data_IF_684248552104
#
_entry.id   IF_684248552104
#
_cell.length_a   1.000
_cell.length_b   1.000
_cell.length_c   1.000
_cell.angle_alpha   90.00
_cell.angle_beta   90.00
_cell.angle_gamma   90.00
#
_symmetry.space_group_name_H-M   'P 1'
#
loop_
_entity.id
_entity.type
_entity.pdbx_description
1 polymer ?
#
# COMPACT_ATOMS: atom_id res chain seq x y z
N UNK A 1 9.70 22.38 -5.04
CA UNK A 1 11.34 21.92 -5.38
C UNK A 1 11.92 23.07 -6.48
N UNK A 2 13.16 23.32 -6.60
CA UNK A 2 13.53 24.32 -8.17
C UNK A 2 13.86 23.64 -8.98
N UNK A 3 13.35 23.94 -10.45
CA UNK A 3 13.71 23.08 -11.76
C UNK A 3 14.71 23.36 -11.90
N UNK A 4 15.44 22.30 -12.35
CA UNK A 4 16.54 21.67 -12.60
C UNK A 4 16.84 23.22 -13.68
N UNK A 5 16.54 23.19 -14.65
CA UNK A 5 16.65 24.33 -15.83
C UNK A 5 17.18 25.23 -15.23
N UNK A 6 16.65 26.25 -13.52
CA UNK A 6 17.29 27.15 -13.53
C UNK A 6 18.69 26.80 -12.83
N UNK A 7 19.12 26.01 -12.07
CA UNK A 7 20.36 25.47 -11.85
C UNK A 7 21.20 25.17 -13.23
N UNK A 8 20.96 24.87 -13.97
CA UNK A 8 21.56 24.61 -15.30
C UNK A 8 22.18 25.94 -15.93
N UNK A 9 20.82 27.10 -16.38
CA UNK A 9 20.82 28.64 -16.60
C UNK A 9 21.96 29.45 -15.44
N UNK A 10 22.00 28.92 -14.17
CA UNK A 10 23.17 29.27 -13.04
C UNK A 10 24.39 29.34 -13.26
N UNK A 11 24.86 27.93 -13.73
CA UNK A 11 25.85 27.59 -13.95
C UNK A 11 26.36 27.72 -15.93
N UNK A 12 25.83 28.56 -16.24
CA UNK A 12 26.02 28.49 -17.92
C UNK A 12 25.94 27.43 -18.55
N UNK A 13 25.52 26.16 -18.27
CA UNK A 13 25.27 24.93 -18.99
C UNK A 13 24.13 24.80 -19.66
N UNK A 14 24.52 24.68 -21.57
CA UNK A 14 23.56 24.62 -21.99
C UNK A 14 22.52 22.96 -21.92
N UNK A 15 21.13 23.36 -22.30
CA UNK A 15 20.23 22.27 -22.21
C UNK A 15 19.05 22.68 -23.30
N UNK A 16 18.43 21.29 -22.96
CA UNK A 16 17.41 21.62 -23.94
C UNK A 16 16.08 21.10 -23.34
N UNK A 17 14.92 21.33 -23.36
CA UNK A 17 13.90 20.86 -23.31
C UNK A 17 13.34 19.39 -24.10
N UNK A 18 12.55 18.35 -23.37
CA UNK A 18 12.45 18.08 -22.21
C UNK A 18 13.68 17.82 -21.43
N UNK A 19 14.09 18.06 -19.97
CA UNK A 19 14.94 17.82 -19.26
C UNK A 19 14.28 16.17 -18.55
N UNK A 20 15.04 15.24 -18.92
CA UNK A 20 14.92 14.27 -18.55
C UNK A 20 16.08 13.46 -18.01
N UNK A 21 16.40 12.61 -16.47
CA UNK A 21 17.15 11.93 -15.76
C UNK A 21 16.25 10.39 -15.34
N UNK A 22 17.01 9.72 -15.80
CA UNK A 22 16.60 7.97 -15.31
C UNK A 22 17.62 7.32 -14.52
N UNK A 23 17.24 6.87 -13.64
CA UNK A 23 18.21 5.40 -12.80
C UNK A 23 19.09 4.63 -13.80
N UNK A 24 19.49 3.77 -13.19
CA UNK A 24 20.33 2.63 -13.59
C UNK A 24 19.03 1.56 -14.46
N UNK A 25 17.75 1.46 -14.06
CA UNK A 25 16.92 0.56 -14.41
C UNK A 25 16.14 1.54 -15.54
N UNK A 26 16.33 2.25 -15.65
CA UNK A 26 15.73 3.23 -17.10
C UNK A 26 14.01 4.03 -16.21
N UNK A 27 13.85 3.76 -15.09
CA UNK A 27 12.82 4.73 -14.37
C UNK A 27 13.45 5.70 -14.39
N UNK A 28 11.88 6.67 -15.02
CA UNK A 28 12.52 8.36 -14.66
C UNK A 28 12.66 8.68 -13.55
N UNK A 29 13.41 9.62 -12.92
CA UNK A 29 13.92 9.92 -11.70
C UNK A 29 13.50 11.00 -11.78
N UNK A 30 13.74 12.02 -12.76
CA UNK A 30 13.40 13.16 -13.13
C UNK A 30 12.75 13.59 -13.97
N UNK A 31 11.90 14.85 -14.44
CA UNK A 31 11.52 15.28 -15.86
C UNK A 31 10.94 16.73 -15.46
N UNK A 32 11.11 17.97 -16.63
CA UNK A 32 10.86 19.14 -16.58
C UNK A 32 10.54 19.42 -18.15
N UNK A 33 9.40 20.15 -18.02
CA UNK A 33 9.11 20.43 -19.21
C UNK A 33 9.55 22.11 -19.47
N UNK A 34 9.83 22.85 -20.78
CA UNK A 34 9.60 24.03 -21.38
C UNK A 34 9.08 25.10 -20.81
N UNK A 35 7.69 24.78 -20.25
CA UNK A 35 6.60 24.96 -19.09
C UNK A 35 7.15 25.63 -17.77
N UNK A 36 7.88 25.12 -17.21
CA UNK A 36 8.40 25.17 -16.27
C UNK A 36 7.75 23.95 -15.38
N UNK A 37 6.90 23.19 -15.79
CA UNK A 37 6.46 22.57 -14.67
C UNK A 37 7.43 20.86 -14.59
N UNK A 38 7.93 20.48 -13.61
CA UNK A 38 8.92 19.18 -13.24
C UNK A 38 8.18 18.49 -12.05
N UNK A 39 9.05 17.64 -12.22
CA UNK A 39 8.73 16.37 -10.72
C UNK A 39 9.73 15.49 -10.55
N UNK A 40 9.71 14.91 -9.37
CA UNK A 40 10.45 13.52 -8.96
C UNK A 40 9.74 12.68 -8.54
N UNK A 41 10.87 11.19 -8.86
CA UNK A 41 9.87 10.10 -8.82
C UNK A 41 11.12 8.93 -8.08
N UNK A 42 10.89 8.31 -7.44
CA UNK A 42 11.67 7.32 -6.67
C UNK A 42 11.21 5.84 -6.49
N UNK A 43 12.08 4.92 -6.95
CA UNK A 43 11.39 3.68 -7.36
C UNK A 43 12.30 2.85 -6.50
N UNK A 44 11.21 1.59 -6.77
CA UNK A 44 12.13 0.26 -5.94
C UNK A 44 12.83 -0.47 -6.90
N UNK A 45 13.55 -1.65 -6.34
CA UNK A 45 14.26 -2.22 -7.08
C UNK A 45 13.48 -3.02 -8.25
N UNK A 46 12.33 -3.15 -8.32
CA UNK A 46 11.15 -3.62 -8.87
C UNK A 46 10.71 -2.88 -10.02
N UNK A 47 10.86 -1.77 -9.94
CA UNK A 47 10.49 -0.71 -10.91
C UNK A 47 9.04 0.06 -10.12
N UNK A 48 8.57 -0.10 -9.21
CA UNK A 48 7.41 0.27 -8.62
C UNK A 48 7.53 1.80 -8.14
N UNK A 49 6.89 2.86 -8.39
CA UNK A 49 6.81 4.12 -7.72
C UNK A 49 6.92 4.18 -6.34
N UNK A 50 7.73 4.82 -5.46
CA UNK A 50 8.09 4.82 -4.10
C UNK A 50 7.62 6.34 -3.47
N UNK A 51 7.95 6.75 -4.52
CA UNK A 51 8.02 8.46 -4.06
C UNK A 51 7.77 9.32 -5.03
N UNK A 52 6.90 10.52 -5.01
CA UNK A 52 6.54 11.36 -6.06
C UNK A 52 6.65 12.64 -5.58
N UNK A 53 7.21 13.46 -6.18
CA UNK A 53 6.95 14.82 -5.88
C UNK A 53 6.96 16.21 -7.16
N UNK A 54 5.69 16.97 -7.18
CA UNK A 54 5.93 17.53 -8.35
C UNK A 54 6.51 19.15 -8.00
N UNK A 55 6.85 20.24 -8.95
CA UNK A 55 7.45 21.45 -8.47
C UNK A 55 6.50 22.48 -8.08
N UNK A 56 5.26 21.70 -7.65
CA UNK A 56 4.28 22.67 -6.99
C UNK A 56 4.19 22.45 -5.57
N UNK A 57 4.82 20.93 -4.93
CA UNK A 57 4.76 20.89 -4.00
C UNK A 57 3.62 19.35 -3.61
N UNK A 58 3.14 19.43 -4.38
CA UNK A 58 2.44 17.82 -4.26
C UNK A 58 3.42 16.66 -3.93
N UNK A 59 3.22 15.89 -3.31
CA UNK A 59 4.31 14.80 -3.12
C UNK A 59 3.43 13.78 -2.63
N UNK A 60 3.63 12.36 -2.98
CA UNK A 60 3.19 11.12 -2.13
C UNK A 60 4.47 10.25 -1.64
N UNK A 61 4.26 9.22 -1.50
CA UNK A 61 4.94 7.76 -0.78
C UNK A 61 4.24 6.67 -1.24
N UNK A 62 4.89 5.59 -1.24
CA UNK A 62 4.27 4.42 -1.73
C UNK A 62 5.48 3.34 -1.42
N UNK A 63 4.23 2.44 -0.73
CA UNK A 63 5.04 1.06 -0.26
C UNK A 63 4.47 -0.15 -0.33
N UNK A 64 5.56 -1.07 -0.65
CA UNK A 64 5.08 -2.26 -1.65
C UNK A 64 5.66 -3.60 -1.11
N UNK A 65 4.65 -4.92 -0.55
CA UNK A 65 4.90 -5.68 -0.53
C UNK A 65 6.06 -6.91 -1.31
N UNK A 66 6.47 -7.93 -1.21
CA UNK A 66 7.47 -9.00 -1.87
C UNK A 66 6.66 -9.14 -3.01
N UNK A 67 5.48 -9.20 -3.31
CA UNK A 67 4.58 -9.32 -4.65
C UNK A 67 4.34 -8.31 -5.57
N UNK A 68 4.90 -7.02 -4.97
CA UNK A 68 4.21 -5.97 -5.79
C UNK A 68 3.09 -5.39 -5.22
N UNK A 69 2.21 -5.76 -4.38
CA UNK A 69 1.38 -5.23 -4.11
C UNK A 69 1.43 -3.88 -3.12
N UNK A 70 0.77 -2.93 -3.46
CA UNK A 70 0.71 -1.62 -2.74
C UNK A 70 0.05 -1.98 -1.06
N UNK A 71 0.93 -1.44 -0.26
CA UNK A 71 0.73 -1.74 1.33
C UNK A 71 0.54 -0.24 1.95
N UNK A 72 1.01 0.53 1.61
CA UNK A 72 0.97 1.63 2.21
C UNK A 72 1.03 2.85 1.62
N UNK A 73 0.19 3.65 1.52
CA UNK A 73 -0.34 5.32 0.94
C UNK A 73 -0.11 6.87 1.46
N UNK A 74 0.29 7.52 1.56
CA UNK A 74 0.81 8.61 2.25
C UNK A 74 0.67 9.75 0.78
N UNK A 75 0.14 10.89 1.27
CA UNK A 75 0.39 11.94 0.55
C UNK A 75 0.92 13.54 1.20
N UNK A 76 0.85 14.72 0.62
CA UNK A 76 1.41 15.76 1.56
C UNK A 76 -0.21 16.34 1.75
N UNK A 77 -1.23 16.10 2.05
CA UNK A 77 -2.40 16.90 2.48
C UNK A 77 -2.43 15.63 3.64
N UNK A 78 -1.97 14.51 4.09
CA UNK A 78 -2.13 13.90 5.19
C UNK A 78 -2.94 12.50 5.23
N UNK A 79 -3.49 12.55 3.67
CA UNK A 79 -4.31 11.68 3.82
C UNK A 79 -3.44 10.32 3.80
N UNK A 80 -3.47 9.05 4.25
CA UNK A 80 -3.23 7.95 3.88
C UNK A 80 -3.74 6.18 4.26
N UNK A 81 -3.27 5.40 3.43
CA UNK A 81 -3.92 4.17 4.14
C UNK A 81 -3.22 2.78 4.21
N UNK A 82 -3.66 2.13 4.51
CA UNK A 82 -2.95 0.44 4.38
C UNK A 82 -3.71 -0.28 4.21
N UNK A 83 -2.96 -1.53 3.39
CA UNK A 83 -3.42 -2.34 2.84
C UNK A 83 -2.87 -3.36 3.31
N UNK A 84 -3.36 -4.89 3.44
CA UNK A 84 -2.63 -6.13 3.49
C UNK A 84 -3.14 -7.04 2.56
N UNK A 85 -2.38 -8.11 2.07
CA UNK A 85 -2.86 -9.04 0.93
C UNK A 85 -2.57 -10.28 1.73
N UNK A 86 -3.05 -11.80 0.99
CA UNK A 86 -2.88 -12.75 1.36
C UNK A 86 -2.25 -13.22 -0.02
N UNK A 87 -1.49 -14.27 0.25
CA UNK A 87 -0.45 -15.32 -0.41
C UNK A 87 -0.99 -15.48 -2.23
N UNK A 88 -2.25 -15.14 -2.35
CA UNK A 88 -2.71 -15.16 -3.88
C UNK A 88 -3.26 -13.41 -4.51
N UNK A 89 -2.68 -12.79 -3.89
CA UNK A 89 -2.80 -11.07 -3.49
C UNK A 89 -4.38 -10.96 -3.67
N UNK A 90 -5.17 -11.15 -3.17
CA UNK A 90 -6.13 -10.72 -2.21
C UNK A 90 -6.17 -10.27 -1.32
N UNK A 91 -6.81 -8.71 -1.42
CA UNK A 91 -6.55 -7.58 -0.01
C UNK A 91 -7.18 -8.52 1.43
N UNK A 92 -6.77 -8.41 2.14
CA UNK A 92 -7.18 -9.04 3.76
C UNK A 92 -7.36 -8.14 4.34
N UNK A 93 -7.00 -6.91 4.38
CA UNK A 93 -7.32 -5.51 5.16
C UNK A 93 -7.36 -4.04 4.63
N UNK A 94 -7.67 -3.20 4.73
CA UNK A 94 -7.28 -2.04 4.94
C UNK A 94 -7.58 -1.09 5.76
N UNK A 95 -6.84 0.11 5.81
CA UNK A 95 -7.52 1.16 7.23
C UNK A 95 -6.90 2.61 6.41
N UNK A 96 -7.68 3.43 6.59
CA UNK A 96 -7.29 4.63 6.34
C UNK A 96 -7.26 5.77 7.27
N UNK A 97 -6.82 7.42 6.90
CA UNK A 97 -6.50 7.76 8.25
C UNK A 97 -7.98 8.55 9.15
N UNK A 98 -9.05 8.59 8.47
CA UNK A 98 -11.15 8.35 8.84
C UNK A 98 -11.37 7.24 9.66
N UNK A 99 -10.12 6.34 10.03
CA UNK A 99 -10.74 5.32 10.91
C UNK A 99 -11.72 4.07 10.36
N UNK A 100 -11.79 4.31 9.10
CA UNK A 100 -12.77 3.35 8.17
C UNK A 100 -11.59 2.11 8.05
N UNK A 101 -11.96 1.19 8.51
CA UNK A 101 -11.27 -0.32 7.89
C UNK A 101 -11.91 -1.48 7.47
N UNK A 102 -11.41 -2.30 7.26
CA UNK A 102 -12.19 -3.64 6.36
C UNK A 102 -11.40 -4.83 6.05
N UNK A 103 -11.76 -5.86 6.85
CA UNK A 103 -11.34 -7.14 6.89
C UNK A 103 -12.28 -7.60 5.97
N UNK A 104 -11.28 -8.89 5.43
CA UNK A 104 -11.68 -9.73 4.40
C UNK A 104 -11.44 -11.36 5.08
N UNK A 105 -12.06 -12.71 4.38
CA UNK A 105 -11.27 -13.71 3.88
C UNK A 105 -11.45 -13.82 3.10
N UNK A 106 -10.69 -15.08 2.20
CA UNK A 106 -11.27 -15.62 1.19
C UNK A 106 -11.03 -17.19 1.07
N UNK A 107 -11.82 -17.65 0.09
CA UNK A 107 -11.48 -19.48 -0.15
C UNK A 107 -10.22 -19.90 -1.11
N UNK A 108 -10.12 -21.14 -1.13
CA UNK A 108 -8.67 -21.28 -1.93
C UNK A 108 -9.00 -20.60 -3.61
N UNK A 109 -10.00 -20.45 -3.72
CA UNK A 109 -10.62 -20.06 -5.43
C UNK A 109 -10.90 -18.47 -5.42
N UNK A 110 -10.74 -17.43 -4.46
CA UNK A 110 -10.34 -16.51 -4.39
C UNK A 110 -11.66 -15.67 -3.77
N UNK A 111 -12.73 -16.61 -3.88
CA UNK A 111 -14.47 -15.96 -3.07
C UNK A 111 -14.18 -15.47 -1.73
N UNK A 112 -14.57 -14.64 -1.92
CA UNK A 112 -14.79 -14.10 -0.81
C UNK A 112 -15.84 -14.62 0.45
N UNK A 113 -14.97 -15.02 1.72
CA UNK A 113 -16.17 -16.02 2.93
C UNK A 113 -15.97 -14.80 3.72
N UNK A 114 -15.90 -14.03 4.16
CA UNK A 114 -15.87 -13.08 5.21
C UNK A 114 -15.67 -11.26 4.71
N UNK A 115 -16.50 -10.82 5.76
CA UNK A 115 -16.60 -9.41 5.58
C UNK A 115 -16.59 -9.00 6.91
N UNK A 116 -15.71 -7.63 7.50
CA UNK A 116 -15.92 -6.94 8.16
C UNK A 116 -15.67 -5.30 8.16
N UNK A 117 -16.11 -4.76 8.73
CA UNK A 117 -15.79 -3.18 8.85
C UNK A 117 -15.72 -2.36 10.28
N UNK A 118 -15.11 -1.55 9.88
CA UNK A 118 -15.30 -0.36 11.09
C UNK A 118 -16.40 0.35 11.69
N UNK A 119 -18.08 -0.06 10.87
CA UNK A 119 -19.14 0.82 11.34
C UNK A 119 -19.83 -0.69 12.26
N UNK A 120 -19.16 -1.74 12.11
CA UNK A 120 -19.72 -3.13 12.76
C UNK A 120 -20.38 -4.07 12.27
N UNK A 121 -20.49 -3.89 10.53
CA UNK A 121 -21.21 -4.60 9.94
C UNK A 121 -20.62 -6.16 9.83
N UNK A 122 -21.01 -7.11 9.42
CA UNK A 122 -20.09 -8.71 9.14
C UNK A 122 -20.99 -9.40 8.37
N UNK A 123 -20.43 -10.03 7.88
CA UNK A 123 -21.02 -11.15 6.64
C UNK A 123 -19.89 -12.20 6.71
N UNK A 124 -20.46 -13.14 6.43
CA UNK A 124 -20.31 -14.80 6.33
C UNK A 124 -19.58 -15.38 7.74
N UNK A 125 -18.95 -16.14 7.90
CA UNK A 125 -17.93 -16.73 9.01
C UNK A 125 -16.65 -16.83 8.59
N UNK A 126 -15.74 -16.30 9.91
CA UNK A 126 -14.38 -16.11 9.93
C UNK A 126 -13.77 -17.51 9.94
N UNK A 127 -12.74 -17.53 9.25
CA UNK A 127 -12.16 -18.39 9.15
C UNK A 127 -11.35 -18.74 10.85
N UNK A 128 -11.09 -17.85 11.64
CA UNK A 128 -10.04 -17.82 12.70
C UNK A 128 -11.49 -18.20 14.10
N UNK A 129 -12.70 -18.01 13.56
CA UNK A 129 -13.72 -18.50 14.33
C UNK A 129 -13.00 -20.54 14.78
N UNK A 130 -12.25 -20.74 15.24
CA UNK A 130 -11.60 -21.64 15.46
C UNK A 130 -12.77 -22.38 16.94
N UNK A 131 -13.63 -23.00 16.32
CA UNK A 131 -14.69 -23.38 17.30
C UNK A 131 -14.26 -24.70 18.12
N UNK A 132 -14.18 -24.00 19.52
CA UNK A 132 -13.72 -25.11 20.42
C UNK A 132 -14.28 -26.39 20.46
N UNK A 133 -15.21 -26.31 19.41
CA UNK A 133 -16.30 -27.81 19.15
C UNK A 133 -15.07 -28.73 18.88
N UNK A 134 -15.76 -30.13 19.95
CA UNK A 134 -15.02 -31.23 19.75
C UNK A 134 -13.15 -31.11 20.73
N UNK A 135 -13.09 -29.78 20.56
CA UNK A 135 -11.75 -29.99 21.85
C UNK A 135 -11.53 -30.54 22.87
N UNK A 136 -10.81 -31.34 23.14
CA UNK A 136 -10.73 -31.67 24.98
C UNK A 136 -10.06 -31.26 25.71
N UNK A 137 -10.33 -30.74 27.03
CA UNK A 137 -9.63 -29.40 28.04
C UNK A 137 -9.52 -30.77 28.95
N UNK A 138 -8.44 -30.40 29.92
CA UNK A 138 -8.39 -31.40 31.08
C UNK A 138 -8.23 -30.30 32.53
N UNK A 139 -9.60 -30.44 33.16
CA UNK A 139 -9.54 -29.35 34.63
C UNK A 139 -9.49 -30.50 35.48
N UNK A 140 -8.64 -30.14 36.41
CA UNK A 140 -8.58 -31.42 37.69
C UNK A 140 -8.41 -32.30 37.62
N UNK A 141 -7.87 -32.82 36.34
CA UNK A 141 -7.75 -34.30 36.09
C UNK A 141 -8.85 -35.21 35.31
N UNK A 142 -10.07 -34.15 34.89
CA UNK A 142 -10.96 -34.44 34.67
C UNK A 142 -11.00 -34.05 32.76
N UNK A 143 -11.68 -34.96 31.88
CA UNK A 143 -11.48 -34.26 30.85
C UNK A 143 -12.92 -33.83 30.45
N UNK A 144 -13.40 -32.81 29.56
CA UNK A 144 -14.52 -32.01 29.06
C UNK A 144 -14.12 -31.89 27.42
N UNK A 145 -15.09 -32.13 26.92
CA UNK A 145 -15.15 -31.95 25.31
C UNK A 145 -15.98 -30.97 25.05
N UNK A 146 -15.26 -29.99 24.35
CA UNK A 146 -16.00 -28.42 24.03
C UNK A 146 -17.11 -28.48 23.78
N UNK A 147 -18.33 -28.29 23.68
CA UNK A 147 -19.46 -27.70 22.79
C UNK A 147 -19.71 -26.71 22.42
N UNK A 148 -19.50 -26.37 20.80
CA UNK A 148 -20.52 -24.47 20.49
C UNK A 148 -21.64 -24.53 21.28
N UNK A 149 -21.71 -22.84 21.30
CA UNK A 149 -22.90 -22.36 22.39
C UNK A 149 -23.98 -22.35 20.79
#
# INVERSE_FOLDING_TARGET
MKPLSETLTELGIAFSFPIEIKDANGNRTYYEYSNGCCWNGEYNCKGNETYHEDGKGYWFKLEYDSNGNETYYENGTGYWYKREYDANGNRTYFENIYGNWYKYEYDSNGNRTYHENSDGTKRGTPKSAKTCEGKVVEVDGIKYKLKAL
#
